data_IF_527206353330
#
_entry.id   IF_527206353330
#
_cell.length_a   1.000
_cell.length_b   1.000
_cell.length_c   1.000
_cell.angle_alpha   90.00
_cell.angle_beta   90.00
_cell.angle_gamma   90.00
#
_symmetry.space_group_name_H-M   'P 1'
#
loop_
_entity.id
_entity.type
_entity.pdbx_description
1 polymer ?
#
# COMPACT_ATOMS: atom_id res chain seq x y z
N UNK A 1 24.58 -15.30 -6.63
CA UNK A 1 24.65 -14.00 -6.12
C UNK A 1 23.26 -14.05 -4.48
N UNK A 2 23.45 -13.55 -3.51
CA UNK A 2 22.39 -13.14 -2.49
C UNK A 2 21.18 -12.26 -2.80
N UNK A 3 20.29 -12.98 -2.73
CA UNK A 3 19.22 -11.72 -3.00
C UNK A 3 18.35 -11.28 -1.83
N UNK A 4 17.99 -10.07 -1.59
CA UNK A 4 17.24 -9.78 -0.37
C UNK A 4 16.11 -10.21 -0.48
N UNK A 5 15.71 -10.46 0.95
CA UNK A 5 14.14 -11.56 1.52
C UNK A 5 13.67 -9.83 1.62
N UNK A 6 12.51 -10.13 0.89
CA UNK A 6 11.56 -8.64 0.82
C UNK A 6 10.29 -9.24 1.33
N UNK A 7 9.71 -8.10 2.06
CA UNK A 7 8.59 -7.77 2.56
C UNK A 7 7.77 -7.20 2.33
N UNK A 8 6.38 -6.55 2.11
CA UNK A 8 5.45 -5.75 0.82
C UNK A 8 4.54 -5.40 2.28
N UNK A 9 3.82 -4.16 2.34
CA UNK A 9 2.59 -4.03 3.19
C UNK A 9 2.23 -2.63 3.23
N UNK A 10 1.21 -3.29 2.29
CA UNK A 10 0.29 -1.85 1.18
C UNK A 10 -0.53 -1.64 2.17
N UNK A 11 -0.97 -0.05 2.57
CA UNK A 11 -1.96 1.01 3.15
C UNK A 11 -2.66 0.82 1.85
N UNK A 12 -3.56 0.23 1.63
CA UNK A 12 -4.59 0.18 0.94
C UNK A 12 -5.70 1.13 0.74
N UNK A 13 -6.11 1.93 1.75
CA UNK A 13 -6.93 3.12 2.10
C UNK A 13 -6.06 4.27 1.69
N UNK A 14 -4.55 4.40 2.38
CA UNK A 14 -4.05 5.77 2.39
C UNK A 14 -3.41 5.57 0.41
N UNK A 15 -3.68 4.58 0.00
CA UNK A 15 -3.07 4.64 -1.31
C UNK A 15 -4.73 4.94 -2.35
N UNK A 16 -5.27 4.13 -2.30
CA UNK A 16 -6.83 4.67 -2.72
C UNK A 16 -7.26 6.19 -2.93
N UNK A 17 -7.11 6.33 -1.57
CA UNK A 17 -7.45 8.08 -1.58
C UNK A 17 -6.25 8.79 -2.49
N UNK A 18 -4.82 8.65 -2.42
CA UNK A 18 -3.62 9.12 -2.73
C UNK A 18 -4.43 9.26 -4.66
N UNK A 19 -4.45 7.55 -4.82
CA UNK A 19 -4.50 7.40 -6.71
C UNK A 19 -6.01 8.44 -7.30
N UNK A 20 -7.12 8.20 -6.23
CA UNK A 20 -8.27 8.96 -6.20
C UNK A 20 -8.25 10.46 -6.82
N UNK A 21 -7.04 11.10 -5.34
CA UNK A 21 -7.31 12.90 -5.39
C UNK A 21 -6.52 13.30 -6.30
N UNK A 22 -5.31 12.15 -7.00
CA UNK A 22 -4.19 12.75 -7.54
C UNK A 22 -4.20 12.64 -9.06
N UNK A 23 -4.64 11.35 -9.55
CA UNK A 23 -4.78 10.67 -10.82
C UNK A 23 -6.52 10.35 -11.20
N UNK A 24 -7.33 10.47 -10.45
CA UNK A 24 -8.59 10.20 -10.87
C UNK A 24 -8.54 8.18 -10.90
N UNK A 25 -7.49 7.75 -10.75
CA UNK A 25 -7.21 6.55 -11.07
C UNK A 25 -7.03 5.31 -10.15
N UNK A 26 -7.27 4.43 -10.27
CA UNK A 26 -6.78 3.26 -9.58
C UNK A 26 -5.22 2.39 -9.71
N UNK A 27 -4.34 1.80 -8.42
CA UNK A 27 -3.05 1.70 -8.92
C UNK A 27 -3.35 0.06 -9.40
N UNK A 28 -2.85 -0.47 -10.21
CA UNK A 28 -2.37 -1.57 -11.09
C UNK A 28 -1.66 -2.39 -9.79
N UNK A 29 -2.14 -3.18 -8.82
CA UNK A 29 -1.10 -3.49 -7.90
C UNK A 29 -0.31 -4.71 -8.05
N UNK A 30 -0.76 -5.60 -9.97
CA UNK A 30 0.27 -6.22 -10.03
C UNK A 30 1.73 -5.25 -11.05
N UNK A 31 1.77 -4.59 -11.59
CA UNK A 31 2.75 -3.38 -11.93
C UNK A 31 3.53 -3.09 -10.47
N UNK A 32 2.87 -2.74 -9.53
CA UNK A 32 3.45 -1.82 -8.45
C UNK A 32 4.05 -3.16 -7.68
N UNK A 33 3.41 -4.34 -7.44
CA UNK A 33 4.54 -5.59 -7.22
C UNK A 33 5.40 -5.92 -7.93
N UNK A 34 5.70 -6.37 -9.24
CA UNK A 34 7.11 -6.57 -10.34
C UNK A 34 7.83 -5.21 -10.04
N UNK A 35 7.53 -3.83 -10.08
CA UNK A 35 8.39 -2.87 -9.86
C UNK A 35 8.90 -3.14 -8.34
N UNK A 36 8.32 -3.12 -7.49
CA UNK A 36 8.53 -3.10 -5.86
C UNK A 36 9.17 -5.17 -5.78
N UNK A 37 9.12 -6.06 -6.53
CA UNK A 37 9.72 -6.97 -6.01
C UNK A 37 11.40 -7.27 -7.31
N UNK A 38 11.50 -6.50 -8.45
CA UNK A 38 12.30 -6.87 -9.80
C UNK A 38 12.72 -8.16 -9.32
N UNK A 39 14.10 -8.07 -8.69
CA UNK A 39 15.02 -9.41 -8.79
C UNK A 39 15.25 -10.09 -7.43
N UNK A 40 14.43 -9.67 -6.57
CA UNK A 40 14.78 -9.85 -5.13
C UNK A 40 13.56 -10.99 -4.97
N UNK A 41 14.21 -11.46 -3.46
CA UNK A 41 13.11 -12.48 -2.65
C UNK A 41 11.84 -12.30 -2.43
N UNK A 42 10.44 -12.20 -3.03
CA UNK A 42 9.66 -12.05 -2.07
C UNK A 42 8.88 -12.94 -0.86
N UNK A 43 8.88 -13.08 0.52
CA UNK A 43 8.87 -13.49 1.41
C UNK A 43 7.64 -13.14 1.98
N UNK A 44 6.84 -11.97 1.83
CA UNK A 44 5.54 -11.98 1.90
C UNK A 44 5.22 -10.55 1.43
N UNK A 45 3.64 -10.32 0.55
CA UNK A 45 3.14 -9.56 0.52
C UNK A 45 1.89 -9.04 1.16
N UNK A 46 1.69 -8.32 2.15
CA UNK A 46 -0.13 -8.05 2.88
C UNK A 46 -0.27 -6.68 1.86
N UNK A 47 -1.68 -6.70 2.23
CA UNK A 47 -2.93 -5.58 1.48
C UNK A 47 -3.12 -5.53 2.82
N UNK A 48 -3.09 -4.63 3.54
CA UNK A 48 -4.30 -3.94 4.41
C UNK A 48 -5.48 -3.25 3.98
N UNK A 49 -6.85 -3.83 3.89
CA UNK A 49 -8.02 -3.40 3.35
C UNK A 49 -9.18 -2.88 4.15
N UNK A 50 -10.15 -1.84 3.62
CA UNK A 50 -10.87 -1.76 4.93
C UNK A 50 -11.99 -1.64 4.26
N UNK A 51 -12.97 -2.42 4.83
CA UNK A 51 -14.44 -2.72 3.83
C UNK A 51 -15.67 -1.62 4.43
N UNK A 52 -16.07 -1.48 3.96
CA UNK A 52 -17.27 -0.61 4.02
C UNK A 52 -18.52 -1.93 3.93
N UNK A 53 -19.59 -2.21 4.79
CA UNK A 53 -20.50 -3.02 4.41
C UNK A 53 -21.33 -3.21 3.40
N UNK A 54 -21.71 -1.89 2.78
CA UNK A 54 -22.63 -1.53 1.68
C UNK A 54 -21.71 -1.80 0.40
N UNK A 55 -20.06 -1.85 0.47
CA UNK A 55 -19.49 -2.19 -0.76
C UNK A 55 -18.82 -3.44 -0.56
N UNK A 56 -19.17 -3.49 -2.25
CA UNK A 56 -18.85 -5.02 -2.25
C UNK A 56 -17.39 -5.00 -2.67
N UNK A 57 -16.61 -5.44 -2.11
CA UNK A 57 -14.88 -5.69 -2.60
C UNK A 57 -15.15 -6.96 -2.70
N UNK A 58 -15.13 -7.84 -3.06
CA UNK A 58 -15.31 -9.67 -2.60
C UNK A 58 -13.62 -9.61 -4.69
N UNK A 59 -13.99 -8.96 -5.11
CA UNK A 59 -13.35 -8.93 -6.95
C UNK A 59 -12.17 -8.31 -6.74
N UNK A 60 -11.66 -7.18 -5.83
CA UNK A 60 -10.62 -6.61 -5.49
C UNK A 60 -9.69 -7.55 -5.01
N UNK A 61 -10.17 -8.01 -3.69
CA UNK A 61 -9.62 -9.07 -2.75
C UNK A 61 -9.12 -10.05 -3.64
N UNK A 62 -10.05 -10.73 -4.14
CA UNK A 62 -9.84 -12.00 -5.56
C UNK A 62 -8.60 -11.76 -6.32
N UNK A 63 -8.61 -10.69 -6.62
CA UNK A 63 -7.81 -10.10 -7.61
C UNK A 63 -6.17 -9.93 -6.96
N UNK A 64 -6.53 -9.51 -5.81
CA UNK A 64 -4.82 -9.33 -5.13
C UNK A 64 -4.36 -10.75 -4.77
N UNK A 65 -5.66 -11.28 -3.60
CA UNK A 65 -4.80 -12.61 -3.33
C UNK A 65 -4.27 -13.46 -5.00
N UNK A 66 -4.83 -13.85 -6.04
CA UNK A 66 -4.57 -14.41 -7.46
C UNK A 66 -2.67 -13.90 -7.55
N UNK A 67 -2.66 -12.53 -7.69
CA UNK A 67 -1.78 -11.98 -7.71
C UNK A 67 -0.10 -12.14 -6.15
N UNK A 68 -0.69 -13.21 -5.58
CA UNK A 68 -0.05 -13.59 -4.34
C UNK A 68 0.19 -12.35 -2.62
N UNK A 69 -0.95 -11.36 -2.86
CA UNK A 69 -1.16 -10.81 -2.11
C UNK A 69 -2.37 -11.56 -0.66
N UNK A 70 -0.97 -11.40 0.54
CA UNK A 70 -2.36 -11.96 1.94
C UNK A 70 -3.19 -10.61 1.80
N UNK A 71 -4.02 -10.77 2.53
CA UNK A 71 -5.23 -9.89 2.27
C UNK A 71 -5.92 -9.61 4.21
N UNK A 72 -5.93 -8.39 4.35
CA UNK A 72 -6.14 -8.18 6.06
C UNK A 72 -7.54 -7.46 5.94
N UNK A 73 -8.49 -7.53 6.44
CA UNK A 73 -9.59 -6.95 5.87
C UNK A 73 -9.92 -6.60 7.54
N UNK A 74 -10.47 -5.05 7.49
CA UNK A 74 -11.26 -4.53 8.74
C UNK A 74 -11.99 -3.58 8.64
N UNK A 75 -13.26 -3.97 8.94
CA UNK A 75 -14.51 -2.85 9.03
C UNK A 75 -14.56 -1.65 9.33
N UNK A 76 -15.04 -0.90 8.91
CA UNK A 76 -15.19 0.41 9.05
C UNK A 76 -16.15 0.63 10.02
N UNK A 77 -15.70 1.28 11.02
CA UNK A 77 -16.87 1.36 12.45
C UNK A 77 -16.59 3.45 12.04
N UNK A 78 -18.01 3.47 12.16
CA UNK A 78 -18.54 5.09 12.37
C UNK A 78 -18.70 5.17 13.75
N UNK A 79 -18.07 6.11 14.39
CA UNK A 79 -18.62 6.09 16.09
C UNK A 79 -19.72 7.18 15.71
N UNK A 80 -20.44 7.07 17.14
CA UNK A 80 -21.49 8.26 17.23
C UNK A 80 -21.37 9.58 17.25
N UNK A 81 -19.95 9.98 17.12
CA UNK A 81 -19.64 11.38 17.03
C UNK A 81 -18.94 11.35 15.63
N UNK A 82 -19.83 10.42 14.54
CA UNK A 82 -19.43 11.14 13.42
C UNK A 82 -18.11 10.58 12.54
N UNK A 83 -16.74 10.48 13.73
CA UNK A 83 -15.68 9.84 13.28
C UNK A 83 -15.66 7.98 12.69
N UNK A 84 -15.03 8.07 11.71
CA UNK A 84 -14.78 6.93 11.40
C UNK A 84 -13.44 6.34 11.64
N UNK A 85 -13.55 5.49 12.63
CA UNK A 85 -12.66 4.70 13.07
C UNK A 85 -11.81 3.40 12.57
N UNK A 86 -10.87 2.88 11.76
CA UNK A 86 -10.92 1.87 10.81
C UNK A 86 -9.50 2.01 10.07
N UNK A 87 -8.32 2.50 10.03
CA UNK A 87 -7.31 2.58 9.65
C UNK A 87 -6.65 1.33 10.03
N UNK A 88 -5.32 0.57 9.97
CA UNK A 88 -4.37 -0.47 9.61
C UNK A 88 -3.14 0.26 10.42
N UNK A 89 -2.86 1.58 11.30
CA UNK A 89 -1.07 1.76 11.18
C UNK A 89 -0.90 1.20 12.33
N UNK A 90 -1.67 1.03 13.09
CA UNK A 90 -0.62 -0.02 14.22
C UNK A 90 -1.20 -1.66 13.69
N UNK A 91 -1.58 -2.22 13.06
CA UNK A 91 -1.78 -3.48 12.28
C UNK A 91 -0.29 -3.82 11.42
N UNK A 92 -0.22 -2.44 10.71
CA UNK A 92 0.72 -2.39 9.80
C UNK A 92 2.28 -2.18 10.57
N UNK A 93 2.28 -1.43 11.66
CA UNK A 93 3.08 -1.52 12.65
C UNK A 93 3.22 -2.85 13.30
N UNK A 94 2.73 -3.68 14.25
CA UNK A 94 3.29 -4.89 14.57
C UNK A 94 3.46 -5.88 13.86
N UNK A 95 2.84 -6.02 12.57
CA UNK A 95 2.69 -6.94 11.76
C UNK A 95 4.69 -6.96 10.57
N UNK A 96 4.23 -5.66 10.69
CA UNK A 96 6.26 -5.14 10.07
C UNK A 96 6.81 -5.91 11.27
N UNK A 97 6.74 -5.04 12.33
CA UNK A 97 7.74 -5.36 13.47
C UNK A 97 8.17 -6.70 13.58
N UNK A 98 7.29 -7.53 13.55
CA UNK A 98 7.05 -8.81 14.26
C UNK A 98 7.83 -9.48 12.63
N UNK A 99 7.61 -9.54 11.78
CA UNK A 99 8.52 -9.97 10.92
C UNK A 99 9.70 -9.36 10.25
N UNK A 100 10.21 -8.31 10.68
CA UNK A 100 12.00 -7.43 11.16
C UNK A 100 12.74 -8.81 10.69
N UNK A 101 12.96 -9.42 11.71
CA UNK A 101 14.02 -10.30 12.00
C UNK A 101 14.43 -11.52 10.31
N UNK A 102 12.87 -11.65 9.88
CA UNK A 102 13.06 -12.58 8.67
C UNK A 102 13.44 -12.26 7.69
N UNK A 103 13.26 -10.65 6.98
CA UNK A 103 13.49 -9.88 6.38
C UNK A 103 14.83 -9.04 6.34
N UNK A 104 14.98 -8.95 5.01
CA UNK A 104 16.49 -7.98 4.63
C UNK A 104 16.23 -6.61 4.25
N UNK A 105 15.19 -6.74 3.62
CA UNK A 105 14.03 -4.75 2.89
C UNK A 105 12.53 -5.36 3.64
N UNK A 106 12.71 -3.95 3.93
CA UNK A 106 10.39 -4.00 3.89
C UNK A 106 10.13 -2.98 3.20
N UNK A 107 9.31 -2.93 2.67
CA UNK A 107 8.99 -1.75 1.45
C UNK A 107 7.53 -1.37 2.25
N UNK A 108 7.47 -0.13 2.70
CA UNK A 108 5.63 0.30 3.46
C UNK A 108 5.64 1.10 1.61
N UNK A 109 4.57 0.78 1.74
CA UNK A 109 3.56 1.48 0.80
C UNK A 109 2.52 2.29 1.35
N UNK A 110 2.61 3.51 1.60
CA UNK A 110 1.67 4.52 2.14
C UNK A 110 2.31 5.88 2.09
N UNK A 111 1.93 7.01 2.28
CA UNK A 111 2.60 8.31 1.97
C UNK A 111 2.22 8.18 3.74
N UNK A 112 1.55 8.16 4.41
CA UNK A 112 1.71 8.79 5.65
C UNK A 112 2.73 9.21 6.92
N UNK A 113 3.06 9.79 7.16
CA UNK A 113 3.66 10.37 8.00
C UNK A 113 4.16 9.82 9.48
N UNK A 114 2.97 9.41 9.96
CA UNK A 114 2.58 8.58 11.43
C UNK A 114 3.31 7.21 11.16
N UNK A 115 3.60 6.77 10.10
CA UNK A 115 5.13 5.54 10.34
C UNK A 115 6.48 6.10 10.61
N UNK A 116 6.58 7.13 10.99
CA UNK A 116 8.41 7.74 10.85
C UNK A 116 9.32 7.10 12.09
N UNK A 117 8.22 6.91 12.99
CA UNK A 117 8.77 6.00 14.40
C UNK A 117 8.65 4.47 13.96
N UNK A 118 7.75 4.17 12.55
CA UNK A 118 8.04 3.02 12.38
C UNK A 118 9.21 2.23 11.57
N UNK A 119 9.36 3.30 11.13
CA UNK A 119 10.73 3.27 10.10
C UNK A 119 12.09 3.14 10.69
N UNK A 120 11.76 3.98 11.56
CA UNK A 120 13.19 4.04 12.74
C UNK A 120 13.39 3.13 13.33
N UNK A 121 12.29 2.20 13.94
CA UNK A 121 12.44 1.41 14.70
C UNK A 121 13.22 -0.21 13.96
N UNK A 122 12.44 -0.01 13.01
CA UNK A 122 12.99 -1.10 11.91
C UNK A 122 14.06 -0.85 10.85
N UNK A 123 14.85 0.09 11.13
CA UNK A 123 16.07 0.40 10.82
C UNK A 123 17.29 0.16 11.96
N UNK A 124 16.61 0.33 13.02
CA UNK A 124 17.50 -0.32 14.18
C UNK A 124 17.11 -1.95 14.10
N UNK A 125 16.26 -2.80 13.70
CA UNK A 125 16.19 -3.79 13.73
C UNK A 125 17.09 -4.04 13.00
N UNK A 126 17.54 -3.55 11.68
CA UNK A 126 18.95 -3.79 10.73
C UNK A 126 18.18 -4.22 9.50
N UNK A 127 16.87 -4.30 9.25
CA UNK A 127 16.40 -3.81 7.94
C UNK A 127 16.45 -2.53 7.32
N UNK A 128 16.66 -2.91 5.84
CA UNK A 128 16.38 -1.83 5.12
C UNK A 128 15.06 -1.14 4.74
N UNK A 129 14.76 0.27 4.80
CA UNK A 129 13.37 0.29 5.23
C UNK A 129 13.06 1.49 3.28
N UNK A 130 12.45 1.01 2.73
CA UNK A 130 11.75 1.49 1.35
C UNK A 130 10.16 1.84 1.82
N UNK A 131 9.98 3.09 1.07
CA UNK A 131 8.76 4.03 1.08
C UNK A 131 8.18 4.05 -0.50
N UNK A 132 7.07 3.49 -1.01
CA UNK A 132 6.78 3.81 -2.36
C UNK A 132 5.42 4.41 -2.12
N UNK A 133 5.73 5.71 -2.57
CA UNK A 133 3.68 6.26 -2.56
C UNK A 133 3.84 7.29 -3.66
N UNK A 134 2.60 8.37 -3.78
CA UNK A 134 2.42 9.13 -5.09
C UNK A 134 3.37 10.42 -4.31
N UNK A 135 4.49 11.09 -4.71
CA UNK A 135 4.94 12.06 -4.03
C UNK A 135 4.52 12.90 -3.64
N UNK A 136 3.27 13.32 -4.46
CA UNK A 136 2.68 14.25 -4.13
C UNK A 136 1.64 14.83 -3.24
N UNK A 137 1.40 13.33 -2.32
CA UNK A 137 0.63 13.02 -1.23
C UNK A 137 1.32 12.57 0.40
N UNK A 138 2.64 12.40 0.04
CA UNK A 138 3.92 11.57 1.11
C UNK A 138 4.45 12.99 2.24
N UNK A 139 4.31 12.49 3.22
CA UNK A 139 4.93 13.58 4.05
C UNK A 139 6.48 13.40 3.96
N UNK A 140 6.81 14.40 3.97
CA UNK A 140 8.66 14.65 3.60
C UNK A 140 9.52 13.97 4.79
N UNK A 141 9.44 13.91 5.60
CA UNK A 141 9.69 13.28 7.19
C UNK A 141 9.76 11.88 6.87
N UNK A 142 8.43 11.26 6.53
CA UNK A 142 8.66 10.17 5.87
C UNK A 142 9.92 9.33 5.02
N UNK A 143 9.76 10.70 3.88
CA UNK A 143 10.78 10.39 2.87
C UNK A 143 12.39 9.90 3.52
N UNK A 144 12.48 11.20 4.41
CA UNK A 144 14.11 12.06 5.47
C UNK A 144 13.90 10.11 5.88
N UNK A 145 13.35 10.03 6.75
CA UNK A 145 13.37 8.49 7.10
C UNK A 145 13.51 7.67 6.54
N UNK A 146 13.13 7.31 5.53
CA UNK A 146 13.33 6.14 4.68
C UNK A 146 14.27 5.54 4.37
N UNK A 147 15.08 4.70 4.11
CA UNK A 147 16.53 4.46 3.65
C UNK A 147 16.29 4.39 1.80
N UNK A 148 15.36 4.35 0.83
CA UNK A 148 15.09 4.48 -0.10
C UNK A 148 13.37 4.72 -0.51
N UNK A 149 13.53 6.01 -0.99
CA UNK A 149 11.59 6.38 -1.60
C UNK A 149 11.66 6.40 -3.26
N UNK A 150 10.74 5.69 -3.72
CA UNK A 150 10.37 4.97 -4.55
C UNK A 150 8.63 5.84 -5.27
N UNK A 151 8.74 6.75 -6.12
CA UNK A 151 7.21 7.28 -6.58
C UNK A 151 6.50 6.16 -7.10
N UNK A 152 5.54 6.39 -7.07
CA UNK A 152 4.56 5.61 -7.78
C UNK A 152 4.34 6.64 -8.86
N UNK A 153 3.88 6.11 -10.23
CA UNK A 153 4.32 6.74 -11.50
C UNK A 153 2.87 6.35 -12.45
N UNK A 154 2.35 7.43 -13.39
CA UNK A 154 1.09 6.57 -14.36
C UNK A 154 1.23 5.49 -14.41
N UNK A 155 2.79 5.02 -14.96
CA UNK A 155 2.57 3.35 -15.75
C UNK A 155 2.31 2.44 -14.55
N UNK A 156 2.18 2.75 -13.46
CA UNK A 156 1.47 1.67 -12.26
C UNK A 156 0.24 2.04 -12.19
N UNK A 157 -0.56 2.98 -13.18
CA UNK A 157 -1.89 3.36 -12.52
C UNK A 157 -2.55 2.48 -13.73
N UNK A 158 -3.85 1.68 -13.38
CA UNK A 158 -4.56 1.22 -14.76
C UNK A 158 -4.50 2.62 -15.94
N UNK A 159 -4.47 2.25 -17.62
CA UNK A 159 -5.14 3.71 -17.82
C UNK A 159 -6.81 3.37 -17.90
N UNK A 160 -7.16 4.45 -17.99
CA UNK A 160 -8.51 4.91 -18.03
C UNK A 160 -8.89 4.48 -19.44
N UNK A 161 -9.37 3.37 -19.94
CA UNK A 161 -10.55 3.55 -20.85
C UNK A 161 -11.46 4.13 -20.46
N UNK A 162 -10.75 5.37 -22.11
CA UNK A 162 -12.27 6.55 -21.41
C UNK A 162 -13.70 6.25 -20.89
N UNK A 163 -13.84 6.73 -20.39
CA UNK A 163 -15.53 6.78 -20.36
C UNK A 163 -15.86 7.15 -21.57
N UNK A 164 -16.71 6.35 -22.46
CA UNK A 164 -16.82 6.14 -23.88
C UNK A 164 -18.54 6.83 -22.82
N UNK A 165 -18.70 8.65 -23.46
CA UNK A 165 -19.97 9.02 -23.22
C UNK A 165 -20.69 7.94 -24.47
N UNK A 166 -21.08 7.06 -24.02
CA UNK A 166 -22.70 6.85 -24.63
C UNK A 166 -23.20 8.05 -24.23
N UNK A 167 -23.53 8.91 -25.08
CA UNK A 167 -23.59 9.05 -26.36
C UNK A 167 -25.47 8.75 -26.48
N UNK A 168 -26.06 9.97 -27.09
CA UNK A 168 -27.52 9.85 -27.20
C UNK A 168 -27.82 8.73 -27.97
N UNK A 169 -29.35 8.29 -28.24
CA UNK A 169 -30.21 8.20 -28.69
C UNK A 169 -31.77 6.81 -28.52
N UNK A 170 -32.23 7.68 -27.70
CA UNK A 170 -33.74 7.60 -28.18
C UNK A 170 -34.80 8.60 -27.32
#
# INVERSE_FOLDING_TARGET
MFRQRLGIFVDVQNMFYSAKALHQSKIDYSKLLQEIVADRDLIRAVAYAVHKPDVDQSGFSDALKRLGYEIKSKELRLRPDGTAKGDWDMGIAIDTIAMAPKLDTIVLVSGDGDFVPLVEMLKAHGCRVEVVSFRKSTAVELVEASTQYTAIEESMLFKEKKFSKNGAHN
#
